data_IF_969047984408
#
_entry.id   IF_969047984408
#
_cell.length_a   1.000
_cell.length_b   1.000
_cell.length_c   1.000
_cell.angle_alpha   90.00
_cell.angle_beta   90.00
_cell.angle_gamma   90.00
#
_symmetry.space_group_name_H-M   'P 1'
#
loop_
_entity.id
_entity.type
_entity.pdbx_description
1 polymer ?
#
# COMPACT_ATOMS: atom_id res chain seq x y z
N UNK A 1 12.11 -13.09 0.75
CA UNK A 1 10.97 -12.44 0.03
C UNK A 1 9.75 -13.20 0.31
N UNK A 2 9.59 -14.37 -0.38
CA UNK A 2 8.67 -15.47 -0.23
C UNK A 2 8.22 -15.73 1.24
N UNK A 3 9.80 -16.00 1.69
CA UNK A 3 9.86 -16.54 2.84
C UNK A 3 9.74 -16.03 3.65
N UNK A 4 10.43 -14.37 3.82
CA UNK A 4 9.84 -13.43 5.03
C UNK A 4 8.17 -12.94 5.32
N UNK A 5 7.87 -13.26 4.04
CA UNK A 5 6.20 -13.41 3.64
C UNK A 5 5.37 -13.99 4.31
N UNK A 6 6.26 -15.68 4.68
CA UNK A 6 5.53 -16.71 5.42
C UNK A 6 5.18 -16.98 6.75
N UNK A 7 7.01 -15.93 6.78
CA UNK A 7 6.71 -16.08 8.65
C UNK A 7 6.38 -14.87 8.83
N UNK A 8 6.24 -14.14 8.31
CA UNK A 8 4.96 -12.63 8.72
C UNK A 8 3.66 -13.12 9.24
N UNK A 9 2.86 -13.79 7.92
CA UNK A 9 1.72 -14.57 7.82
C UNK A 9 1.83 -15.44 9.40
N UNK A 10 2.92 -16.18 9.93
CA UNK A 10 2.78 -16.95 10.43
C UNK A 10 2.76 -16.19 12.34
N UNK A 11 3.49 -15.52 12.15
CA UNK A 11 3.83 -14.80 13.43
C UNK A 11 2.50 -13.57 13.42
N UNK A 12 1.72 -13.17 12.30
CA UNK A 12 0.31 -12.54 12.21
C UNK A 12 -0.71 -13.75 13.48
N UNK A 13 -0.78 -15.02 12.98
CA UNK A 13 -1.47 -16.41 13.14
C UNK A 13 -0.95 -16.71 14.51
N UNK A 14 -0.47 -16.35 15.04
CA UNK A 14 0.37 -16.75 16.25
C UNK A 14 -0.26 -15.40 17.18
N UNK A 15 -0.10 -14.62 16.75
CA UNK A 15 -0.80 -12.80 17.79
C UNK A 15 0.53 -12.64 18.59
N UNK A 16 1.93 -13.05 18.38
CA UNK A 16 3.31 -12.87 19.28
C UNK A 16 3.54 -11.19 18.54
N UNK A 17 3.39 -9.89 19.16
CA UNK A 17 3.68 -9.03 18.64
C UNK A 17 5.48 -8.81 18.62
N UNK A 18 6.07 -9.66 19.03
CA UNK A 18 7.50 -9.92 18.87
C UNK A 18 8.34 -10.26 17.82
N UNK A 19 7.48 -11.11 17.58
CA UNK A 19 7.73 -12.52 16.43
C UNK A 19 7.50 -11.51 14.85
N UNK A 20 5.56 -10.90 15.18
CA UNK A 20 5.30 -9.98 14.33
C UNK A 20 6.41 -8.71 13.73
N UNK A 21 6.99 -8.08 14.92
CA UNK A 21 7.88 -6.84 14.29
C UNK A 21 9.03 -7.48 13.83
N UNK A 22 10.33 -8.79 14.40
CA UNK A 22 11.10 -9.58 13.92
C UNK A 22 11.05 -9.86 12.63
N UNK A 23 9.86 -10.52 12.28
CA UNK A 23 9.23 -10.81 10.37
C UNK A 23 9.00 -9.53 9.45
N UNK A 24 8.27 -8.45 10.22
CA UNK A 24 7.89 -7.65 9.36
C UNK A 24 9.40 -6.51 9.09
N UNK A 25 10.52 -6.59 10.14
CA UNK A 25 11.86 -6.00 9.67
C UNK A 25 12.70 -6.82 8.28
N UNK A 26 12.16 -8.42 8.40
CA UNK A 26 13.27 -9.45 7.45
C UNK A 26 11.94 -8.72 6.59
N UNK A 27 11.33 -8.85 5.85
CA UNK A 27 9.92 -8.56 5.07
C UNK A 27 10.62 -7.38 4.29
N UNK A 28 11.26 -6.26 5.45
CA UNK A 28 11.41 -4.71 4.82
C UNK A 28 12.79 -4.94 4.40
N UNK A 29 13.83 -6.03 5.21
CA UNK A 29 14.85 -5.92 4.75
C UNK A 29 15.13 -6.31 3.30
N UNK A 30 14.71 -7.27 3.13
CA UNK A 30 14.39 -8.43 2.09
C UNK A 30 13.74 -7.52 0.96
N UNK A 31 13.04 -6.78 1.06
CA UNK A 31 12.85 -5.67 -0.38
C UNK A 31 13.56 -4.81 -0.58
N UNK A 32 14.36 -4.43 0.24
CA UNK A 32 15.53 -3.16 -0.10
C UNK A 32 16.48 -3.82 -0.33
N UNK A 33 16.79 -5.25 -0.31
CA UNK A 33 18.10 -6.00 -0.69
C UNK A 33 17.41 -6.39 -2.42
N UNK A 34 16.24 -6.88 -2.68
CA UNK A 34 15.63 -7.21 -4.11
C UNK A 34 15.80 -5.81 -5.01
N UNK A 35 15.89 -4.24 -4.35
CA UNK A 35 15.94 -3.54 -4.94
C UNK A 35 17.33 -3.22 -5.93
N UNK A 36 18.15 -3.43 -4.41
CA UNK A 36 19.72 -3.75 -4.82
C UNK A 36 20.01 -4.18 -5.83
N UNK A 37 19.57 -5.70 -5.78
CA UNK A 37 20.33 -6.42 -6.56
C UNK A 37 18.90 -6.15 -8.09
N UNK A 38 18.24 -5.25 -7.96
CA UNK A 38 17.88 -5.03 -9.46
C UNK A 38 18.51 -3.52 -9.62
N UNK A 39 19.09 -2.72 -9.29
CA UNK A 39 19.63 -1.62 -9.66
C UNK A 39 18.59 -0.73 -9.44
N UNK A 40 17.31 -0.69 -8.60
CA UNK A 40 16.47 0.27 -8.26
C UNK A 40 17.08 0.86 -7.05
N UNK A 41 16.46 2.39 -6.97
CA UNK A 41 16.27 3.02 -5.88
C UNK A 41 15.24 2.35 -5.26
N UNK A 42 15.49 2.02 -3.80
CA UNK A 42 14.31 1.67 -2.92
C UNK A 42 13.63 3.00 -2.42
N UNK A 43 13.77 4.06 -1.77
CA UNK A 43 13.23 5.09 -2.03
C UNK A 43 12.49 5.79 -2.46
N UNK A 44 13.12 6.02 -4.09
CA UNK A 44 12.68 6.79 -5.00
C UNK A 44 11.31 5.61 -5.36
N UNK A 45 11.24 4.28 -5.19
CA UNK A 45 10.42 3.67 -5.64
C UNK A 45 9.30 3.35 -4.82
N UNK A 46 9.14 3.15 -3.48
CA UNK A 46 8.19 4.19 -2.27
C UNK A 46 7.91 5.00 -2.69
N UNK A 47 8.57 6.02 -2.59
CA UNK A 47 7.96 7.29 -2.69
C UNK A 47 6.78 7.70 -4.09
N UNK A 48 6.97 6.74 -5.26
CA UNK A 48 6.21 6.98 -6.46
C UNK A 48 4.72 6.42 -6.01
N UNK A 49 5.28 4.89 -4.95
CA UNK A 49 3.99 4.21 -4.59
C UNK A 49 2.54 5.32 -3.76
N UNK A 50 3.96 6.07 -2.58
CA UNK A 50 3.14 6.71 -1.35
C UNK A 50 2.52 7.73 -2.20
N UNK A 51 2.85 8.39 -3.83
CA UNK A 51 2.42 9.68 -4.44
C UNK A 51 1.00 8.87 -4.93
N UNK A 52 1.37 7.93 -5.96
CA UNK A 52 -0.08 7.10 -6.11
C UNK A 52 -1.08 6.97 -5.24
N UNK A 53 -0.38 6.00 -4.03
CA UNK A 53 -1.80 6.20 -2.93
C UNK A 53 -2.42 7.26 -2.64
N UNK A 54 -1.33 8.34 -2.35
CA UNK A 54 -1.74 10.01 -2.12
C UNK A 54 -3.10 10.30 -3.19
N UNK A 55 -2.75 10.22 -4.56
CA UNK A 55 -3.70 10.58 -5.76
C UNK A 55 -4.87 9.99 -5.81
N UNK A 56 -4.84 8.78 -5.53
CA UNK A 56 -6.14 7.61 -5.38
C UNK A 56 -7.21 7.89 -4.13
N UNK A 57 -6.52 8.07 -3.04
CA UNK A 57 -6.96 8.84 -1.93
C UNK A 57 -8.21 10.10 -2.28
N UNK A 58 -7.37 10.77 -2.26
CA UNK A 58 -7.64 12.18 -2.96
C UNK A 58 -8.95 12.27 -3.87
N UNK A 59 -8.68 11.30 -4.84
CA UNK A 59 -10.31 11.09 -5.86
C UNK A 59 -11.35 10.18 -4.86
N UNK A 60 -10.88 9.53 -3.63
CA UNK A 60 -12.04 8.83 -2.88
C UNK A 60 -12.82 10.59 -1.67
N UNK A 61 -12.06 10.89 -1.32
CA UNK A 61 -12.14 12.56 -0.78
C UNK A 61 -13.12 13.04 -1.70
N UNK A 62 -12.90 13.64 -3.20
CA UNK A 62 -13.70 14.14 -3.73
C UNK A 62 -14.61 13.69 -4.23
N UNK A 63 -14.93 12.08 -4.62
CA UNK A 63 -16.00 11.50 -4.85
C UNK A 63 -16.66 11.36 -3.51
N UNK A 64 -16.17 10.87 -2.39
CA UNK A 64 -17.22 10.83 -1.21
C UNK A 64 -17.70 12.48 -0.53
N UNK A 65 -17.24 13.64 -0.97
CA UNK A 65 -17.96 14.94 -0.97
C UNK A 65 -18.68 15.29 -1.84
N UNK A 66 -18.62 15.04 -3.45
CA UNK A 66 -19.59 15.27 -4.25
C UNK A 66 -20.60 14.06 -3.82
N UNK A 67 -20.69 12.74 -3.24
CA UNK A 67 -21.70 12.07 -2.93
C UNK A 67 -22.36 12.71 -1.88
N UNK A 68 -21.95 13.82 -0.88
CA UNK A 68 -22.61 14.02 0.50
C UNK A 68 -21.94 13.43 1.70
N UNK A 69 -21.36 12.51 1.50
CA UNK A 69 -20.80 11.39 2.14
C UNK A 69 -19.69 11.25 3.17
N UNK A 70 -19.42 10.73 3.85
CA UNK A 70 -18.76 11.46 4.90
C UNK A 70 -17.78 10.06 4.71
N UNK A 71 -16.64 10.33 4.70
CA UNK A 71 -15.42 9.24 4.60
C UNK A 71 -15.44 8.39 5.89
N UNK A 72 -15.85 8.81 6.95
CA UNK A 72 -15.70 8.06 8.12
C UNK A 72 -16.73 7.20 8.56
N UNK A 73 -17.88 7.03 8.01
CA UNK A 73 -19.24 6.75 7.32
C UNK A 73 -19.19 5.83 6.45
N UNK A 74 -18.15 6.10 5.61
CA UNK A 74 -18.11 4.62 4.21
C UNK A 74 -17.85 3.41 4.39
N UNK A 75 -18.17 2.34 3.73
CA UNK A 75 -17.64 1.19 4.19
C UNK A 75 -16.55 0.87 3.51
N UNK A 76 -15.48 -0.54 3.64
CA UNK A 76 -14.24 -0.31 2.95
C UNK A 76 -14.52 -1.04 1.75
N UNK A 77 -15.25 -1.65 1.22
CA UNK A 77 -15.86 -2.00 0.23
C UNK A 77 -16.51 -0.45 -1.05
N UNK A 78 -17.13 0.63 -0.44
CA UNK A 78 -17.25 1.95 -0.98
C UNK A 78 -15.99 2.52 -1.43
N UNK A 79 -14.99 2.48 -0.14
CA UNK A 79 -13.24 2.70 -0.67
C UNK A 79 -13.10 1.94 -1.40
N UNK A 80 -13.23 1.05 -1.42
CA UNK A 80 -12.60 -0.03 -2.57
C UNK A 80 -12.68 0.64 -3.95
N UNK A 81 -13.97 0.51 -4.19
CA UNK A 81 -14.73 1.09 -5.48
C UNK A 81 -14.06 2.14 -5.75
N UNK A 82 -14.24 3.51 -4.70
CA UNK A 82 -14.01 4.77 -5.41
C UNK A 82 -12.30 4.45 -5.78
N UNK A 83 -11.37 3.73 -4.85
CA UNK A 83 -10.27 3.44 -4.93
C UNK A 83 -9.74 3.17 -6.57
N UNK A 84 -10.40 2.07 -7.07
CA UNK A 84 -10.44 1.58 -8.06
C UNK A 84 -10.98 2.34 -9.37
N UNK A 85 -12.08 3.04 -9.19
CA UNK A 85 -12.47 4.35 -10.16
C UNK A 85 -10.97 5.29 -9.99
N UNK A 86 -10.51 6.06 -9.01
CA UNK A 86 -9.16 6.37 -9.30
C UNK A 86 -8.33 6.11 -10.09
N UNK A 87 -7.95 4.73 -9.58
CA UNK A 87 -7.17 4.67 -10.16
C UNK A 87 -7.45 4.22 -12.29
N UNK A 88 -8.29 4.49 -12.71
CA UNK A 88 -8.47 4.34 -13.90
C UNK A 88 -8.87 5.60 -14.56
N UNK A 89 -9.29 6.32 -13.52
CA UNK A 89 -9.24 8.33 -14.18
C UNK A 89 -7.55 9.02 -14.12
N UNK A 90 -6.79 7.83 -13.13
CA UNK A 90 -4.89 8.15 -13.71
C UNK A 90 -5.03 8.26 -14.97
N UNK A 91 -4.86 9.39 -16.12
CA UNK A 91 -3.69 9.53 -16.68
C UNK A 91 -2.67 8.58 -16.79
N UNK A 92 -1.96 7.67 -17.61
CA UNK A 92 -0.65 7.47 -17.29
C UNK A 92 0.54 8.16 -17.47
N UNK A 93 1.08 8.69 -16.34
CA UNK A 93 2.44 9.31 -16.89
C UNK A 93 3.27 8.99 -17.36
N UNK A 94 3.52 9.75 -18.28
CA UNK A 94 4.26 9.72 -19.34
C UNK A 94 5.84 9.83 -18.90
N UNK A 95 6.45 8.67 -18.16
CA UNK A 95 8.11 8.56 -17.38
C UNK A 95 9.08 8.35 -18.60
#
# INVERSE_FOLDING_TARGET
>A
LKEELSELSEAIAEKNPEHLKEELGDLLFAAVNVARFSEVDPEEALHKSCDKFIRRFSYIEESAERKGLSLGKMSLEEMEELYQEGKTAETPLND
#
